data_IF_257113226611
#
_entry.id   IF_257113226611
#
_cell.length_a   1.000
_cell.length_b   1.000
_cell.length_c   1.000
_cell.angle_alpha   90.00
_cell.angle_beta   90.00
_cell.angle_gamma   90.00
#
_symmetry.space_group_name_H-M   'P 1'
#
loop_
_entity.id
_entity.type
_entity.pdbx_description
1 polymer ?
#
# COMPACT_ATOMS: atom_id res chain seq x y z
N UNK A 1 -20.45 -22.53 -9.67
CA UNK A 1 -19.03 -22.64 -9.75
C UNK A 1 -18.00 -23.16 -10.30
N UNK A 2 -17.59 -22.08 -11.22
CA UNK A 2 -16.50 -23.31 -11.65
C UNK A 2 -15.27 -23.61 -10.99
N UNK A 3 -14.35 -24.92 -10.98
CA UNK A 3 -13.59 -25.54 -10.83
C UNK A 3 -12.23 -24.39 -10.87
N UNK A 4 -12.10 -23.66 -9.86
CA UNK A 4 -11.16 -22.94 -9.45
C UNK A 4 -9.22 -23.46 -9.74
N UNK A 5 -9.27 -24.51 -11.16
CA UNK A 5 -7.92 -24.96 -11.56
C UNK A 5 -6.95 -23.95 -11.95
N UNK A 6 -5.70 -24.59 -11.78
CA UNK A 6 -4.48 -23.66 -11.95
C UNK A 6 -4.68 -23.37 -13.18
N UNK A 7 -5.18 -23.43 -14.27
CA UNK A 7 -5.29 -23.89 -15.62
C UNK A 7 -6.33 -22.60 -16.08
N UNK A 8 -7.35 -22.73 -15.19
CA UNK A 8 -8.66 -21.65 -15.14
C UNK A 8 -7.97 -19.97 -14.95
N UNK A 9 -7.16 -20.29 -13.44
CA UNK A 9 -6.91 -19.03 -12.82
C UNK A 9 -5.92 -18.08 -13.62
N UNK A 10 -4.73 -18.72 -14.26
CA UNK A 10 -4.15 -18.52 -15.38
C UNK A 10 -4.75 -17.96 -16.47
N UNK A 11 -5.43 -18.66 -17.15
CA UNK A 11 -6.10 -18.16 -18.42
C UNK A 11 -7.05 -16.49 -17.96
N UNK A 12 -7.80 -16.15 -16.29
CA UNK A 12 -8.75 -15.03 -15.98
C UNK A 12 -7.19 -14.10 -16.08
N UNK A 13 -6.01 -14.41 -15.16
CA UNK A 13 -5.30 -13.42 -14.91
C UNK A 13 -4.62 -12.80 -16.65
N UNK A 14 -4.52 -13.76 -17.35
CA UNK A 14 -3.45 -13.59 -18.78
C UNK A 14 -4.93 -12.07 -19.39
N UNK A 15 -6.04 -12.69 -19.23
CA UNK A 15 -7.33 -12.05 -19.64
C UNK A 15 -7.05 -10.69 -18.79
N UNK A 16 -7.16 -10.38 -17.66
CA UNK A 16 -7.18 -9.24 -16.99
C UNK A 16 -5.96 -8.53 -17.54
N UNK A 17 -4.96 -9.23 -17.31
CA UNK A 17 -3.45 -8.40 -18.38
C UNK A 17 -3.48 -7.47 -20.01
N UNK A 18 -4.92 -8.46 -20.19
CA UNK A 18 -5.12 -8.02 -21.61
C UNK A 18 -6.18 -7.21 -21.65
N UNK A 19 -6.75 -6.97 -20.75
CA UNK A 19 -7.54 -5.71 -20.65
C UNK A 19 -7.29 -5.01 -19.92
N UNK A 20 -5.94 -4.62 -18.89
CA UNK A 20 -5.42 -3.35 -18.77
C UNK A 20 -4.48 -2.58 -19.95
N UNK A 21 -4.03 -3.60 -20.76
CA UNK A 21 -3.29 -3.71 -22.10
C UNK A 21 -3.53 -2.57 -22.73
N UNK A 22 -5.58 -3.03 -22.93
CA UNK A 22 -6.11 -2.52 -23.67
C UNK A 22 -7.54 -1.50 -23.75
N UNK A 23 -7.53 -1.38 -22.04
CA UNK A 23 -8.09 -0.33 -21.17
C UNK A 23 -7.23 1.10 -21.80
N UNK A 24 -8.41 2.60 -22.26
CA UNK A 24 -8.18 3.75 -22.17
C UNK A 24 -8.65 4.01 -20.04
N UNK A 25 -7.78 4.76 -19.73
CA UNK A 25 -7.30 4.90 -18.15
C UNK A 25 -8.73 5.14 -17.44
N UNK A 26 -9.85 4.97 -17.70
CA UNK A 26 -11.65 5.70 -17.58
C UNK A 26 -12.47 4.43 -17.46
N UNK A 27 -12.02 3.35 -17.80
CA UNK A 27 -13.27 2.24 -17.89
C UNK A 27 -12.84 0.76 -17.21
N UNK A 28 -12.45 0.44 -16.00
CA UNK A 28 -12.41 -0.26 -15.46
C UNK A 28 -13.52 -1.29 -15.46
N UNK A 29 -14.64 -1.33 -16.01
CA UNK A 29 -15.30 -2.26 -15.85
C UNK A 29 -15.34 -3.32 -16.54
N UNK A 30 -14.33 -3.44 -17.55
CA UNK A 30 -13.99 -4.70 -17.77
C UNK A 30 -13.04 -5.74 -16.81
N UNK A 31 -12.48 -4.68 -15.95
CA UNK A 31 -12.20 -6.00 -14.68
C UNK A 31 -12.80 -6.90 -14.39
N UNK A 32 -13.58 -5.89 -14.17
CA UNK A 32 -15.29 -6.63 -13.12
C UNK A 32 -15.68 -7.73 -14.28
N UNK A 33 -15.84 -7.54 -15.31
CA UNK A 33 -16.64 -8.46 -17.05
C UNK A 33 -15.60 -9.26 -16.69
N UNK A 34 -14.52 -9.57 -15.97
CA UNK A 34 -13.42 -10.91 -16.70
C UNK A 34 -13.44 -11.73 -15.19
N UNK A 35 -13.62 -10.47 -14.25
CA UNK A 35 -13.92 -11.88 -12.84
C UNK A 35 -15.42 -12.44 -12.75
N UNK A 36 -16.33 -11.28 -13.10
CA UNK A 36 -18.22 -11.95 -12.72
C UNK A 36 -18.61 -13.04 -13.95
N UNK A 37 -18.06 -13.03 -15.43
CA UNK A 37 -18.08 -13.50 -16.00
C UNK A 37 -18.88 -14.97 -15.45
N UNK A 38 -17.90 -16.02 -14.39
CA UNK A 38 -18.51 -17.24 -14.04
C UNK A 38 -18.64 -17.09 -12.72
N UNK A 39 -19.28 -16.20 -11.97
CA UNK A 39 -19.77 -16.19 -10.75
C UNK A 39 -21.19 -15.66 -10.16
N UNK A 40 -21.83 -15.83 -11.52
CA UNK A 40 -23.16 -15.69 -11.83
C UNK A 40 -24.55 -15.26 -10.87
N UNK A 41 -23.97 -16.58 -9.47
CA UNK A 41 -25.04 -16.56 -8.75
C UNK A 41 -24.06 -16.27 -7.23
N UNK A 42 -24.23 -15.34 -6.55
CA UNK A 42 -24.53 -15.54 -4.93
C UNK A 42 -24.56 -13.56 -4.53
N UNK A 43 -25.08 -13.29 -3.36
CA UNK A 43 -25.16 -12.39 -2.71
C UNK A 43 -24.13 -11.48 -2.28
N UNK A 44 -22.97 -11.45 -3.37
CA UNK A 44 -21.35 -11.29 -3.37
C UNK A 44 -20.94 -9.94 -4.00
N UNK A 45 -20.52 -9.22 -3.33
CA UNK A 45 -20.09 -7.83 -3.75
C UNK A 45 -18.91 -7.85 -4.42
N UNK A 46 -18.66 -7.03 -5.50
CA UNK A 46 -17.29 -7.19 -5.98
C UNK A 46 -15.99 -7.70 -5.07
N UNK A 47 -16.03 -7.02 -4.19
CA UNK A 47 -14.33 -7.27 -3.17
C UNK A 47 -14.60 -8.48 -2.61
N UNK A 48 -15.78 -9.63 -2.71
CA UNK A 48 -15.79 -10.92 -2.18
C UNK A 48 -15.13 -11.72 -3.21
N UNK A 49 -15.69 -11.27 -4.22
CA UNK A 49 -15.07 -12.59 -5.82
C UNK A 49 -13.60 -11.66 -5.67
N UNK A 50 -13.09 -10.90 -5.86
CA UNK A 50 -11.37 -10.66 -6.27
C UNK A 50 -10.54 -11.15 -5.31
N UNK A 51 -11.38 -11.20 -3.96
CA UNK A 51 -10.81 -11.71 -2.58
C UNK A 51 -10.14 -13.40 -2.57
N UNK A 52 -11.48 -13.92 -3.25
CA UNK A 52 -12.32 -15.19 -3.24
C UNK A 52 -10.90 -15.74 -4.62
N UNK A 53 -10.98 -15.13 -5.27
CA UNK A 53 -10.13 -15.02 -6.85
C UNK A 53 -8.52 -15.31 -6.46
N UNK A 54 -8.16 -13.96 -5.70
CA UNK A 54 -6.42 -13.73 -5.26
C UNK A 54 -6.27 -14.92 -4.48
N UNK A 55 -7.00 -14.69 -3.14
CA UNK A 55 -6.61 -16.31 -2.58
C UNK A 55 -6.15 -17.55 -2.94
N UNK A 56 -7.26 -18.02 -3.80
CA UNK A 56 -7.20 -19.29 -4.76
C UNK A 56 -6.12 -19.08 -5.87
N UNK A 57 -5.57 -17.71 -6.35
CA UNK A 57 -4.11 -17.86 -7.23
C UNK A 57 -2.73 -18.02 -6.54
N UNK A 58 -3.07 -16.83 -5.21
CA UNK A 58 -1.69 -17.07 -4.93
C UNK A 58 -1.48 -18.57 -4.58
N UNK A 59 -2.27 -19.91 -4.03
CA UNK A 59 -1.47 -20.73 -3.76
C UNK A 59 -0.55 -21.58 -4.75
N UNK A 60 -0.19 -20.99 -5.94
CA UNK A 60 0.06 -21.46 -7.20
C UNK A 60 1.34 -20.37 -7.30
N UNK A 61 2.47 -20.83 -6.96
CA UNK A 61 3.47 -19.76 -7.21
C UNK A 61 3.95 -19.40 -8.46
N UNK A 62 3.52 -20.25 -9.64
CA UNK A 62 3.92 -20.14 -10.91
C UNK A 62 2.44 -18.61 -11.64
N UNK A 63 1.71 -18.78 -10.50
CA UNK A 63 1.33 -17.62 -11.08
C UNK A 63 1.54 -16.45 -10.52
N UNK A 64 2.11 -15.98 -8.91
CA UNK A 64 2.87 -14.83 -8.49
C UNK A 64 3.31 -13.78 -9.44
N UNK A 65 4.27 -14.06 -10.54
CA UNK A 65 4.24 -13.11 -11.86
C UNK A 65 3.48 -12.42 -12.61
N UNK A 66 2.02 -12.92 -12.64
CA UNK A 66 0.85 -12.61 -13.30
C UNK A 66 0.63 -11.57 -12.63
N UNK A 67 0.27 -11.96 -10.81
CA UNK A 67 -0.51 -10.98 -10.03
C UNK A 67 0.20 -9.77 -10.13
N UNK A 68 1.80 -10.24 -9.66
CA UNK A 68 2.28 -8.98 -9.52
C UNK A 68 2.56 -8.10 -10.65
N UNK A 69 2.12 -8.21 -12.12
CA UNK A 69 2.27 -7.57 -13.02
C UNK A 69 0.99 -7.30 -13.18
N UNK A 70 -0.07 -7.53 -12.87
CA UNK A 70 -1.56 -6.94 -12.60
C UNK A 70 -1.77 -6.19 -11.53
N UNK A 71 -0.68 -5.72 -10.41
CA UNK A 71 -0.41 -4.94 -9.15
C UNK A 71 0.01 -3.91 -9.98
N UNK A 72 1.58 -3.96 -10.75
CA UNK A 72 2.25 -3.33 -10.86
C UNK A 72 1.37 -2.00 -12.27
N UNK A 73 0.67 -2.75 -12.60
CA UNK A 73 -0.03 -1.81 -14.11
C UNK A 73 -1.52 -1.29 -13.83
N UNK A 74 -1.91 -1.63 -12.48
CA UNK A 74 -2.92 -0.78 -11.26
C UNK A 74 -2.01 0.33 -11.08
N UNK A 75 -0.70 0.55 -10.24
CA UNK A 75 -0.10 1.23 -9.67
C UNK A 75 -0.02 2.42 -11.08
N UNK A 76 0.80 1.75 -12.18
CA UNK A 76 0.87 2.62 -13.67
C UNK A 76 -0.42 3.26 -13.73
N UNK A 77 -1.27 2.78 -13.81
CA UNK A 77 -2.71 3.50 -14.56
C UNK A 77 -3.15 4.62 -13.23
N UNK A 78 -2.72 4.42 -11.74
CA UNK A 78 -3.07 5.50 -11.25
C UNK A 78 -2.23 6.78 -10.96
N UNK A 79 -1.67 7.01 -11.55
CA UNK A 79 -0.52 7.80 -11.60
C UNK A 79 -1.45 8.94 -11.72
N UNK A 80 -0.43 10.36 -11.22
CA UNK A 80 -1.48 11.48 -10.69
C UNK A 80 -2.05 12.95 -11.04
N UNK A 81 -1.52 12.33 -12.60
CA UNK A 81 -1.93 13.16 -13.63
C UNK A 81 -3.65 13.09 -14.03
N UNK A 82 -4.22 11.84 -13.85
CA UNK A 82 -5.16 11.34 -14.45
C UNK A 82 -6.15 10.85 -12.82
N UNK A 83 -7.38 11.11 -12.05
CA UNK A 83 -7.94 10.77 -11.56
C UNK A 83 -8.51 9.06 -11.93
N UNK A 84 -8.01 8.57 -11.87
CA UNK A 84 -8.22 7.05 -11.81
C UNK A 84 -9.11 6.89 -10.56
N UNK A 85 -10.52 6.86 -10.13
CA UNK A 85 -11.28 6.47 -9.10
C UNK A 85 -11.53 4.98 -9.35
N UNK A 86 -10.47 4.61 -8.42
CA UNK A 86 -11.49 3.50 -7.43
C UNK A 86 -12.55 3.54 -7.00
N UNK A 87 -13.75 3.28 -8.21
CA UNK A 87 -14.95 3.55 -7.41
C UNK A 87 -15.12 2.16 -6.03
N UNK A 88 -16.36 3.15 -5.56
CA UNK A 88 -15.99 2.78 -3.51
C UNK A 88 -16.18 1.05 -3.50
N UNK A 89 -16.56 0.52 -4.84
CA UNK A 89 -16.62 -1.09 -4.55
C UNK A 89 -15.71 -1.85 -5.32
N UNK A 90 -14.52 -1.31 -6.18
CA UNK A 90 -13.61 -1.50 -6.83
C UNK A 90 -11.83 -1.75 -6.30
N UNK A 91 -12.20 -2.81 -5.36
CA UNK A 91 -10.84 -3.23 -4.76
C UNK A 91 -9.18 -3.79 -6.12
N UNK A 92 -9.33 -2.61 -7.24
CA UNK A 92 -8.84 -3.14 -8.26
C UNK A 92 -7.06 -3.20 -7.53
N UNK A 93 -6.99 -4.69 -7.63
CA UNK A 93 -5.53 -5.18 -7.67
C UNK A 93 -5.55 -5.49 -5.82
N UNK A 94 -5.79 -4.78 -5.31
CA UNK A 94 -5.66 -4.31 -3.60
C UNK A 94 -5.55 -5.87 -3.30
N UNK A 95 -6.63 -7.27 -3.57
CA UNK A 95 -6.68 -8.45 -2.70
C UNK A 95 -5.55 -9.53 -3.35
N UNK A 96 -4.68 -9.26 -4.31
CA UNK A 96 -3.70 -9.79 -5.35
C UNK A 96 -2.92 -8.64 -4.54
N UNK A 97 -2.27 -7.81 -4.33
CA UNK A 97 -1.41 -7.08 -3.20
C UNK A 97 -1.27 -8.16 -2.07
N UNK A 98 -2.17 -7.93 -1.18
CA UNK A 98 -2.47 -8.43 -0.03
C UNK A 98 -1.94 -9.47 0.06
N UNK A 99 -2.45 -10.59 -0.64
CA UNK A 99 -2.51 -12.08 -0.85
C UNK A 99 -1.23 -12.08 -1.32
N UNK A 100 -0.17 -11.65 -2.36
CA UNK A 100 1.01 -11.45 -2.57
C UNK A 100 1.79 -11.29 -1.26
N UNK A 101 1.90 -9.95 -0.63
CA UNK A 101 2.20 -9.81 0.31
C UNK A 101 1.89 -10.60 1.81
N UNK A 102 1.33 -11.10 1.64
CA UNK A 102 1.06 -12.18 3.15
C UNK A 102 1.72 -13.42 2.57
N UNK A 103 1.88 -13.56 1.28
CA UNK A 103 2.73 -14.86 0.73
C UNK A 103 4.35 -14.70 0.86
N UNK A 104 4.80 -13.77 1.00
CA UNK A 104 6.08 -13.44 0.58
C UNK A 104 6.52 -11.69 0.92
N UNK A 105 7.35 -11.83 1.91
CA UNK A 105 7.58 -10.19 2.45
C UNK A 105 7.88 -9.47 1.51
N UNK A 106 8.91 -9.91 0.15
CA UNK A 106 9.26 -8.69 -0.56
C UNK A 106 8.15 -8.34 -1.47
N UNK A 107 7.02 -8.77 -1.82
CA UNK A 107 5.98 -7.78 -2.01
C UNK A 107 4.91 -7.25 -1.25
N UNK A 108 5.55 -6.88 0.17
CA UNK A 108 5.02 -6.10 0.69
C UNK A 108 5.32 -4.31 0.48
N UNK A 109 6.51 -4.16 -0.32
CA UNK A 109 6.30 -3.07 -1.07
C UNK A 109 5.51 -2.76 -2.33
N UNK A 110 5.67 -3.87 -3.16
CA UNK A 110 4.54 -3.40 -3.93
C UNK A 110 2.77 -2.85 -3.73
N UNK A 111 2.31 -3.93 -2.25
CA UNK A 111 1.42 -3.48 -1.46
C UNK A 111 1.17 -1.93 -1.12
N UNK A 112 2.45 -1.45 -1.04
CA UNK A 112 2.55 -0.11 -0.20
C UNK A 112 2.68 0.91 -1.35
N UNK A 113 3.23 0.10 -2.61
CA UNK A 113 3.23 1.19 -3.74
C UNK A 113 1.65 1.12 -4.34
N UNK A 114 1.04 0.05 -4.52
CA UNK A 114 -0.85 0.35 -4.88
C UNK A 114 -1.17 1.30 -3.91
N UNK A 115 -1.37 0.98 -2.58
CA UNK A 115 -1.70 1.99 -1.84
C UNK A 115 -1.36 3.96 -2.00
N UNK A 116 0.04 3.40 -2.03
CA UNK A 116 0.50 5.27 -2.37
C UNK A 116 -0.11 5.77 -3.58
N UNK A 117 -0.53 4.85 -4.57
CA UNK A 117 -1.26 5.67 -5.62
C UNK A 117 -2.70 5.53 -5.91
N UNK A 118 -3.48 5.58 -4.71
CA UNK A 118 -4.68 5.76 -4.62
C UNK A 118 -4.99 6.77 -4.51
N UNK A 119 -6.33 7.91 -4.98
CA UNK A 119 -6.80 8.69 -4.64
C UNK A 119 -7.07 9.16 -2.39
N UNK A 120 -6.00 10.21 -2.59
CA UNK A 120 -6.23 10.46 -0.89
C UNK A 120 -7.70 10.69 -0.45
N UNK A 121 -8.32 11.32 -1.61
CA UNK A 121 -9.94 12.22 -0.97
C UNK A 121 -10.89 11.24 -1.58
N UNK A 122 -10.81 9.98 -1.52
CA UNK A 122 -11.73 8.67 -1.63
C UNK A 122 -11.66 8.35 -0.05
N UNK A 123 -12.91 7.42 0.10
CA UNK A 123 -12.76 6.87 1.90
C UNK A 123 -11.95 5.73 1.54
N UNK A 124 -10.40 5.53 2.55
CA UNK A 124 -10.27 3.84 2.31
C UNK A 124 -11.09 2.84 2.60
N UNK A 125 -11.28 2.24 1.61
CA UNK A 125 -12.02 0.96 2.20
C UNK A 125 -11.61 0.11 2.82
N UNK A 126 -12.34 -0.40 4.00
CA UNK A 126 -12.00 -1.01 5.32
C UNK A 126 -11.13 -2.17 4.89
N UNK A 127 -11.38 -2.93 3.96
CA UNK A 127 -9.93 -4.25 3.99
C UNK A 127 -8.76 -3.62 3.90
N UNK A 128 -8.19 -2.61 3.58
CA UNK A 128 -6.80 -1.97 3.77
C UNK A 128 -6.62 -2.09 5.20
N UNK A 129 -7.26 -1.40 5.75
CA UNK A 129 -6.73 -1.71 7.28
C UNK A 129 -6.29 -2.95 8.40
N UNK A 130 -7.36 -3.89 7.78
CA UNK A 130 -7.47 -5.76 8.18
C UNK A 130 -6.48 -6.46 7.36
N UNK A 131 -5.60 -5.78 6.05
CA UNK A 131 -4.74 -6.24 5.68
C UNK A 131 -3.59 -5.96 6.02
N UNK A 132 -3.35 -4.67 6.33
CA UNK A 132 -2.42 -3.93 7.19
C UNK A 132 -2.09 -4.53 8.55
N UNK A 133 -2.94 -4.69 9.58
CA UNK A 133 -2.98 -5.53 10.14
C UNK A 133 -2.57 -7.22 10.51
N UNK A 134 -3.08 -7.88 9.53
CA UNK A 134 -2.67 -9.19 9.04
C UNK A 134 -0.82 -9.44 8.38
N UNK A 135 -0.23 -7.82 7.51
CA UNK A 135 1.20 -8.46 7.10
C UNK A 135 1.99 -7.89 8.56
N UNK A 136 1.54 -7.18 9.25
CA UNK A 136 2.46 -6.99 10.66
C UNK A 136 2.48 -7.52 11.26
N UNK A 137 1.25 -8.49 11.48
CA UNK A 137 1.15 -9.33 12.59
C UNK A 137 1.91 -10.66 12.15
N UNK A 138 1.97 -10.97 10.70
CA UNK A 138 2.58 -12.02 10.60
C UNK A 138 4.18 -11.85 9.98
N UNK A 139 4.56 -10.97 9.81
CA UNK A 139 6.14 -10.22 9.52
C UNK A 139 6.93 -9.71 10.71
N UNK A 140 6.05 -8.86 11.44
CA UNK A 140 6.16 -8.19 12.64
C UNK A 140 7.09 -7.13 11.84
N UNK A 141 7.50 -5.79 13.10
CA UNK A 141 8.21 -4.70 12.22
C UNK A 141 9.37 -4.81 11.97
N UNK A 142 9.84 -4.87 10.30
CA UNK A 142 10.97 -4.44 9.92
C UNK A 142 11.26 -3.25 8.56
N UNK A 143 12.34 -3.08 8.29
CA UNK A 143 12.84 -2.21 7.23
C UNK A 143 11.69 -2.61 6.32
N UNK A 144 11.40 -3.95 5.73
CA UNK A 144 10.24 -4.28 4.66
C UNK A 144 9.15 -3.78 4.78
N UNK A 145 9.09 -3.88 5.71
CA UNK A 145 7.23 -3.05 6.15
C UNK A 145 7.12 -1.22 6.62
N UNK A 146 8.24 -1.03 6.89
CA UNK A 146 7.96 0.79 6.77
C UNK A 146 7.72 1.42 5.88
N UNK A 147 7.45 0.83 4.46
CA UNK A 147 6.81 1.27 3.10
C UNK A 147 5.24 1.70 3.47
N UNK A 148 5.05 0.56 4.08
CA UNK A 148 3.61 0.58 4.01
C UNK A 148 3.14 1.28 5.16
N UNK A 149 3.84 1.50 6.55
CA UNK A 149 3.19 2.40 7.29
C UNK A 149 3.65 3.72 7.00
N UNK A 150 4.74 3.81 5.98
CA UNK A 150 4.63 5.09 5.23
C UNK A 150 3.42 5.95 4.23
N UNK A 151 3.04 4.84 3.41
CA UNK A 151 2.19 4.53 2.62
C UNK A 151 0.53 5.01 3.22
N UNK A 152 0.90 4.39 4.08
CA UNK A 152 -1.06 4.85 5.23
C UNK A 152 -0.84 6.17 5.80
N UNK A 153 0.32 6.63 6.33
CA UNK A 153 0.33 7.92 7.13
C UNK A 153 0.38 9.10 6.05
N UNK A 154 0.47 9.19 4.98
CA UNK A 154 0.47 10.23 4.24
C UNK A 154 -0.89 10.14 3.05
N UNK A 155 -1.10 8.89 2.42
CA UNK A 155 -2.31 9.22 1.52
C UNK A 155 -3.70 9.56 2.32
N UNK A 156 -4.35 8.89 2.90
CA UNK A 156 -5.45 8.93 3.59
C UNK A 156 -5.45 9.63 4.83
N UNK A 157 -4.78 11.29 5.28
CA UNK A 157 -4.34 11.61 6.21
C UNK A 157 -5.80 12.16 7.13
N UNK A 158 -7.11 11.86 6.81
CA UNK A 158 -8.22 11.64 7.99
C UNK A 158 -8.46 10.60 8.50
N UNK A 159 -8.18 9.50 8.00
CA UNK A 159 -7.95 8.23 9.15
C UNK A 159 -7.08 7.94 10.04
N UNK A 160 -6.17 8.74 10.05
CA UNK A 160 -4.66 8.73 10.21
C UNK A 160 -4.17 7.76 11.41
N UNK A 161 -4.72 7.28 12.50
CA UNK A 161 -4.68 6.66 13.40
C UNK A 161 -4.57 5.35 14.28
N UNK A 162 -6.21 5.19 13.33
CA UNK A 162 -6.95 4.40 14.21
C UNK A 162 -6.59 2.90 13.94
N UNK A 163 -5.68 2.69 13.22
CA UNK A 163 -4.95 1.51 12.39
C UNK A 163 -3.96 0.83 13.49
N UNK A 164 -2.84 1.74 13.59
CA UNK A 164 -2.31 1.28 14.82
C UNK A 164 -2.82 1.28 15.95
N UNK A 165 -3.11 -0.14 16.26
CA UNK A 165 -3.93 -0.49 17.62
C UNK A 165 -3.21 0.26 18.88
N UNK A 166 -3.54 0.55 19.59
CA UNK A 166 -2.45 0.58 21.08
C UNK A 166 -1.21 -0.05 21.30
N UNK A 167 -1.25 -1.65 21.04
CA UNK A 167 -0.54 -2.75 21.33
C UNK A 167 0.01 -2.69 20.20
N UNK A 168 0.12 -2.35 18.44
CA UNK A 168 1.17 -2.52 17.69
C UNK A 168 1.80 -0.91 18.11
N UNK A 169 1.52 0.47 18.04
CA UNK A 169 2.11 1.46 18.80
C UNK A 169 3.40 0.74 19.75
N UNK A 170 2.97 0.01 21.00
CA UNK A 170 3.89 -0.36 21.95
C UNK A 170 4.90 -1.12 21.34
N UNK A 171 4.40 -1.88 20.76
CA UNK A 171 5.84 -3.26 20.04
C UNK A 171 6.67 -2.02 18.83
N UNK A 172 6.11 -1.48 18.17
CA UNK A 172 7.03 -0.39 17.34
C UNK A 172 7.75 0.79 18.32
N UNK A 173 7.23 0.97 19.14
CA UNK A 173 7.94 1.71 19.90
C UNK A 173 9.18 1.06 20.49
N UNK A 174 8.76 -0.30 21.34
CA UNK A 174 10.08 -1.30 22.04
C UNK A 174 11.02 -1.67 20.40
N UNK A 175 10.78 -1.63 19.18
CA UNK A 175 11.40 -1.66 18.45
C UNK A 175 12.18 -0.76 18.04
N UNK A 176 11.71 0.39 17.70
CA UNK A 176 12.69 1.52 17.45
C UNK A 176 13.54 1.76 18.34
N UNK A 177 13.40 1.59 19.49
CA UNK A 177 14.41 1.58 20.75
C UNK A 177 15.45 0.93 20.76
N UNK A 178 15.41 -0.65 19.77
CA UNK A 178 15.96 -0.88 19.88
C UNK A 178 17.55 -0.96 18.56
N UNK A 179 18.16 -1.31 18.24
CA UNK A 179 19.92 -0.73 17.55
C UNK A 179 19.48 -0.07 16.74
N UNK A 180 19.36 0.84 16.09
CA UNK A 180 19.36 1.61 14.78
C UNK A 180 18.36 1.34 13.89
N UNK A 181 17.21 1.07 14.52
CA UNK A 181 15.88 0.68 13.80
C UNK A 181 15.43 1.99 13.83
N UNK A 182 15.23 2.58 14.60
CA UNK A 182 14.68 4.23 14.33
C UNK A 182 15.89 5.15 13.29
N UNK A 183 16.90 5.03 13.14
CA UNK A 183 17.38 5.68 12.38
C UNK A 183 17.47 5.16 10.44
N UNK A 184 17.26 3.57 10.36
CA UNK A 184 16.78 3.24 9.97
C UNK A 184 15.28 3.59 8.95
N UNK A 185 14.39 3.56 9.93
CA UNK A 185 12.95 4.22 9.75
C UNK A 185 13.16 5.43 9.17
N UNK A 186 13.74 6.01 9.37
CA UNK A 186 14.12 8.31 9.33
C UNK A 186 14.84 8.24 8.10
N UNK A 187 15.55 7.06 7.87
CA UNK A 187 16.22 7.21 6.24
C UNK A 187 15.33 5.98 4.85
N UNK A 188 14.60 5.68 5.22
CA UNK A 188 13.46 5.09 4.32
C UNK A 188 12.57 5.88 4.55
N UNK A 189 11.99 6.94 5.50
CA UNK A 189 11.08 7.63 5.34
C UNK A 189 11.45 9.06 4.43
N UNK A 190 12.55 9.07 4.33
CA UNK A 190 13.19 10.42 3.66
C UNK A 190 13.69 9.77 2.27
N UNK A 191 13.77 8.51 1.94
CA UNK A 191 13.54 7.90 0.80
C UNK A 191 12.25 8.15 0.26
N UNK A 192 11.40 7.19 0.78
CA UNK A 192 10.00 7.32 0.31
C UNK A 192 9.39 9.24 0.25
N UNK A 193 9.51 9.99 1.20
CA UNK A 193 8.67 11.16 0.43
C UNK A 193 9.41 11.79 -0.33
N UNK A 194 10.86 11.33 -1.02
CA UNK A 194 11.44 12.16 -1.76
C UNK A 194 11.16 10.96 -3.58
N UNK A 195 10.58 10.04 -3.33
CA UNK A 195 9.68 9.49 -4.26
C UNK A 195 8.82 9.57 -4.93
N UNK A 196 8.09 10.36 -3.67
CA UNK A 196 6.71 10.88 -4.33
C UNK A 196 6.12 12.17 -3.44
N UNK A 197 5.33 12.91 -4.90
CA UNK A 197 5.21 14.04 -3.89
C UNK A 197 3.86 15.01 -2.96
N UNK A 198 4.42 15.35 -1.96
CA UNK A 198 3.43 15.31 -0.78
C UNK A 198 3.42 17.31 -0.61
N UNK A 199 2.17 17.61 -0.40
CA UNK A 199 1.96 19.10 -0.20
C UNK A 199 3.19 18.95 1.54
N UNK A 200 4.05 20.37 1.81
CA UNK A 200 4.05 20.67 2.93
C UNK A 200 3.51 20.45 4.47
N UNK A 201 2.31 20.29 4.25
CA UNK A 201 1.56 20.33 5.35
C UNK A 201 0.96 19.26 5.68
N UNK A 202 0.96 17.59 5.00
CA UNK A 202 1.43 16.67 4.51
C UNK A 202 2.73 16.22 5.61
N UNK A 203 3.92 16.96 4.98
CA UNK A 203 4.94 16.77 5.34
C UNK A 203 5.19 17.17 6.57
N UNK A 204 4.37 18.22 7.03
CA UNK A 204 4.75 19.09 8.66
C UNK A 204 4.35 18.02 9.23
N UNK A 205 2.90 17.88 9.53
CA UNK A 205 1.94 17.24 10.33
C UNK A 205 1.97 15.56 10.36
N UNK A 206 2.22 15.31 9.22
CA UNK A 206 1.74 13.41 9.20
C UNK A 206 3.53 12.88 9.99
N UNK A 207 4.66 13.88 9.29
CA UNK A 207 5.79 13.73 10.10
C UNK A 207 5.51 13.41 11.93
N UNK A 208 5.49 14.67 12.51
CA UNK A 208 5.32 14.65 13.42
C UNK A 208 4.09 13.96 14.43
N UNK A 209 3.41 13.84 13.71
CA UNK A 209 2.02 12.92 14.24
C UNK A 209 2.53 11.13 14.07
N UNK A 210 3.60 10.84 13.55
CA UNK A 210 4.18 9.75 13.18
C UNK A 210 5.35 9.08 13.85
N UNK A 211 5.77 10.34 14.39
CA UNK A 211 6.59 10.17 15.16
C UNK A 211 6.05 10.20 16.95
N UNK A 212 5.28 11.31 17.05
CA UNK A 212 5.04 10.78 18.20
C UNK A 212 4.18 9.83 18.78
N UNK A 213 3.15 8.97 17.51
CA UNK A 213 2.65 8.11 18.22
C UNK A 213 3.43 6.57 17.51
N UNK A 214 4.26 6.47 16.55
CA UNK A 214 4.91 5.32 16.66
C UNK A 214 6.23 5.43 17.31
N UNK A 215 6.64 6.58 18.40
CA UNK A 215 7.47 6.15 19.25
C UNK A 215 7.20 6.78 20.93
N UNK A 216 5.71 6.98 20.48
CA UNK A 216 4.85 6.79 22.45
C UNK A 216 6.11 7.68 23.20
N UNK A 217 6.89 8.63 22.42
CA UNK A 217 7.93 9.07 23.42
C UNK A 217 6.89 10.43 24.17
N UNK A 218 7.26 9.78 25.36
CA UNK A 218 6.95 10.88 26.79
C UNK A 218 7.49 12.34 26.62
N UNK A 219 8.63 12.17 26.12
CA UNK A 219 9.40 13.71 26.31
C UNK A 219 9.59 14.22 24.87
N UNK A 220 9.28 15.33 24.88
CA UNK A 220 9.14 16.51 23.57
C UNK A 220 10.21 16.36 23.28
N UNK A 221 11.32 15.66 24.15
CA UNK A 221 13.18 16.44 23.41
C UNK A 221 13.65 15.13 22.85
N UNK A 222 12.88 14.37 22.63
CA UNK A 222 13.22 12.87 21.81
C UNK A 222 12.87 12.67 20.49
N UNK A 223 11.52 13.33 20.58
CA UNK A 223 10.84 14.16 19.11
C UNK A 223 11.65 14.87 18.68
N UNK A 224 11.69 16.12 19.31
CA UNK A 224 12.37 16.94 18.65
C UNK A 224 14.51 16.64 18.61
N UNK A 225 14.92 15.71 18.93
CA UNK A 225 15.91 15.31 17.78
C UNK A 225 15.82 14.17 17.29
N UNK A 226 14.89 13.30 17.22
CA UNK A 226 14.07 12.60 15.46
C UNK A 226 14.13 13.94 14.76
N UNK A 227 13.16 14.60 14.63
CA UNK A 227 12.64 15.79 14.02
C UNK A 227 13.90 16.28 13.57
N UNK A 228 14.89 16.86 14.55
CA UNK A 228 16.34 17.55 13.84
C UNK A 228 17.01 16.33 12.75
N UNK A 229 17.53 15.04 13.67
CA UNK A 229 17.59 14.17 12.33
C UNK A 229 17.23 13.83 11.45
N UNK A 230 15.87 13.75 11.53
CA UNK A 230 15.49 14.00 9.75
C UNK A 230 15.59 15.23 8.92
N UNK A 231 15.54 15.93 9.42
CA UNK A 231 15.71 17.72 8.87
C UNK A 231 17.31 16.88 8.51
N UNK A 232 18.30 16.73 9.17
CA UNK A 232 19.98 16.67 9.07
C UNK A 232 19.87 15.52 7.65
N UNK A 233 19.19 14.55 7.49
CA UNK A 233 18.74 13.71 6.61
C UNK A 233 18.44 14.20 5.15
N UNK A 234 17.36 15.13 5.48
CA UNK A 234 16.84 15.95 4.24
C UNK A 234 17.94 16.62 3.34
N UNK A 235 18.16 17.70 4.77
CA UNK A 235 18.94 19.08 4.00
C UNK A 235 20.44 18.40 3.45
N UNK A 236 21.07 17.10 3.86
CA UNK A 236 21.97 16.78 2.86
C UNK A 236 22.30 16.74 1.52
N UNK A 237 20.80 17.07 0.72
CA UNK A 237 20.44 17.47 -0.32
C UNK A 237 20.03 16.55 -1.65
N UNK A 238 18.69 16.07 -1.29
CA UNK A 238 17.90 15.30 -2.10
C UNK A 238 16.53 15.80 -2.19
N UNK A 239 16.22 16.81 -2.28
CA UNK A 239 14.76 17.39 -2.48
C UNK A 239 15.12 17.94 -3.75
N UNK A 240 15.06 17.50 -4.88
CA UNK A 240 14.73 18.45 -5.78
C UNK A 240 13.33 18.84 -5.96
N UNK A 241 13.50 20.39 -6.07
CA UNK A 241 12.60 21.75 -6.48
C UNK A 241 12.04 21.14 -7.68
N UNK A 242 10.68 21.76 -8.36
CA UNK A 242 10.44 21.67 -9.46
C UNK A 242 10.92 22.27 -10.61
N UNK A 243 11.61 23.53 -10.09
CA UNK A 243 12.56 24.39 -10.56
C UNK A 243 13.51 23.68 -10.95
N UNK A 244 14.27 22.66 -10.44
CA UNK A 244 15.92 21.98 -10.99
C UNK A 244 15.04 20.87 -12.24
N UNK A 245 13.89 20.68 -12.82
CA UNK A 245 13.45 19.94 -14.11
C UNK A 245 13.38 20.70 -14.95
N UNK A 246 13.23 22.49 -15.55
CA UNK A 246 13.10 23.40 -16.40
C UNK A 246 14.07 23.28 -17.43
#
# INVERSE_FOLDING_TARGET
MAELTKEWLKKKLKLILKGIDESEQDDYNWYFDILWEDFENKDDSMGVIEEYFAKEAVKYKELHPFMRKIVKKIIELNEPEDEVSLDEEAAGGSFFATELALANEEDVLLYAELFQSTDPDHEEPSYFEESFARIVEKYGWSKTIYPLLYAHSFVHGQHNLEIITMNDAKKLTEFFKKDDNLNEFLKGLAEWINKYDYYDYQLENVFRTLLDEALNLKDDKEIEDAVEKFIAITAKGNIPKEADFK
#
